data_IF_310939354775
#
_entry.id   IF_310939354775
#
_cell.length_a   1.000
_cell.length_b   1.000
_cell.length_c   1.000
_cell.angle_alpha   90.00
_cell.angle_beta   90.00
_cell.angle_gamma   90.00
#
_symmetry.space_group_name_H-M   'P 1'
#
loop_
_entity.id
_entity.type
_entity.pdbx_description
1 polymer ?
#
# COMPACT_ATOMS: atom_id res chain seq x y z
N UNK A 1 -9.73 21.17 -11.70
CA UNK A 1 -8.60 19.95 -11.21
C UNK A 1 -8.02 19.65 -11.57
N UNK A 2 -6.46 19.90 -11.44
CA UNK A 2 -5.35 19.37 -12.50
C UNK A 2 -5.01 17.95 -11.80
N UNK A 3 -4.13 17.11 -12.73
CA UNK A 3 -4.11 15.82 -12.86
C UNK A 3 -3.39 15.91 -11.50
N UNK A 4 -2.27 16.94 -11.44
CA UNK A 4 -2.06 16.64 -10.10
C UNK A 4 -2.40 16.72 -8.58
N UNK A 5 -3.30 18.04 -8.88
CA UNK A 5 -4.28 17.56 -7.73
C UNK A 5 -5.22 16.53 -7.38
N UNK A 6 -5.58 15.62 -8.53
CA UNK A 6 -5.72 14.44 -8.31
C UNK A 6 -5.18 13.40 -7.89
N UNK A 7 -3.84 13.06 -8.50
CA UNK A 7 -2.66 12.29 -7.65
C UNK A 7 -2.54 12.35 -6.29
N UNK A 8 -2.48 13.94 -6.19
CA UNK A 8 -1.89 14.20 -4.77
C UNK A 8 -3.26 13.69 -3.47
N UNK A 9 -4.45 13.99 -3.97
CA UNK A 9 -5.84 13.44 -3.07
C UNK A 9 -5.57 12.21 -3.43
N UNK A 10 -5.25 11.48 -4.54
CA UNK A 10 -5.68 9.95 -4.15
C UNK A 10 -4.44 9.26 -3.32
N UNK A 11 -3.67 9.61 -3.41
CA UNK A 11 -1.99 9.76 -2.08
C UNK A 11 -2.75 10.26 -0.96
N UNK A 12 -3.83 10.64 -0.60
CA UNK A 12 -4.18 11.05 0.91
C UNK A 12 -5.07 10.29 0.96
N UNK A 13 -6.07 10.40 0.16
CA UNK A 13 -8.04 9.50 0.59
C UNK A 13 -7.14 7.78 0.87
N UNK A 14 -7.02 7.88 -0.22
CA UNK A 14 -6.93 6.00 -0.72
C UNK A 14 -6.17 5.50 0.21
N UNK A 15 -4.72 5.99 1.11
CA UNK A 15 -4.44 5.18 2.48
C UNK A 15 -4.67 5.41 3.31
N UNK A 16 -5.71 6.22 3.88
CA UNK A 16 -6.57 6.72 4.60
C UNK A 16 -7.73 5.67 5.00
N UNK A 17 -8.62 5.39 3.96
CA UNK A 17 -9.43 4.74 3.54
C UNK A 17 -8.77 3.29 3.69
N UNK A 18 -8.01 3.05 2.85
CA UNK A 18 -7.25 1.66 3.18
C UNK A 18 -6.86 0.82 4.60
N UNK A 19 -6.01 1.70 5.02
CA UNK A 19 -5.58 1.12 6.58
C UNK A 19 -6.13 1.57 7.90
N UNK A 20 -7.27 2.64 7.63
CA UNK A 20 -8.17 2.83 8.91
C UNK A 20 -9.24 1.83 8.53
N UNK A 21 -9.44 1.85 7.25
CA UNK A 21 -10.45 0.39 7.07
C UNK A 21 -10.74 -0.74 7.27
N UNK A 22 -8.87 -1.03 7.33
CA UNK A 22 -8.26 -2.42 7.51
C UNK A 22 -8.18 -2.21 9.09
N UNK A 23 -7.63 -1.58 9.80
CA UNK A 23 -7.32 -1.38 10.85
C UNK A 23 -8.29 -1.20 12.38
N UNK A 24 -8.81 -0.35 11.64
CA UNK A 24 -10.40 -0.24 12.58
C UNK A 24 -11.04 -0.51 12.57
N UNK A 25 -12.00 -1.64 11.54
CA UNK A 25 -13.01 -2.51 11.07
C UNK A 25 -12.34 -3.75 10.38
N UNK A 26 -11.17 -4.39 10.87
CA UNK A 26 -10.55 -5.42 11.01
C UNK A 26 -11.48 -6.95 10.78
N UNK A 27 -11.44 -7.72 9.80
CA UNK A 27 -12.47 -8.98 9.88
C UNK A 27 -12.51 -9.90 11.06
N UNK A 28 -10.98 -9.67 11.71
CA UNK A 28 -11.31 -10.56 12.88
C UNK A 28 -12.30 -9.94 14.36
N UNK A 29 -13.34 -10.68 14.60
CA UNK A 29 -14.28 -11.08 15.19
C UNK A 29 -15.15 -10.25 15.15
N UNK A 30 -15.60 -9.65 13.97
CA UNK A 30 -16.57 -8.71 13.61
C UNK A 30 -17.34 -9.24 12.82
N UNK A 31 -19.00 -9.22 13.04
CA UNK A 31 -20.00 -9.91 12.32
C UNK A 31 -19.50 -9.39 10.86
N UNK A 32 -20.21 -10.22 10.11
CA UNK A 32 -20.38 -10.33 8.61
C UNK A 32 -20.72 -9.23 7.90
N UNK A 33 -21.21 -8.31 8.23
CA UNK A 33 -22.20 -6.48 7.80
C UNK A 33 -20.68 -5.56 7.51
N UNK A 34 -20.22 -5.88 9.04
CA UNK A 34 -18.75 -4.85 9.30
C UNK A 34 -17.77 -5.10 8.38
N UNK A 35 -17.65 -6.46 8.48
CA UNK A 35 -16.37 -7.60 7.59
C UNK A 35 -16.76 -6.58 6.02
N UNK A 36 -17.60 -6.95 5.52
CA UNK A 36 -17.95 -6.40 4.53
C UNK A 36 -17.47 -4.91 4.24
N UNK A 37 -18.18 -4.15 5.05
CA UNK A 37 -17.62 -3.05 4.87
C UNK A 37 -16.01 -2.94 5.21
N UNK A 38 -15.13 -3.46 5.93
CA UNK A 38 -13.75 -3.26 5.90
C UNK A 38 -12.95 -3.62 4.91
N UNK A 39 -13.35 -4.63 4.21
CA UNK A 39 -12.80 -5.20 2.65
C UNK A 39 -13.34 -3.97 1.58
N UNK A 40 -14.53 -3.50 1.43
CA UNK A 40 -14.75 -2.60 0.79
C UNK A 40 -13.95 -1.34 0.53
N UNK A 41 -13.66 -0.99 2.00
CA UNK A 41 -12.70 0.25 2.22
C UNK A 41 -11.39 0.13 2.03
N UNK A 42 -11.05 -0.93 2.53
CA UNK A 42 -9.60 -1.51 2.21
C UNK A 42 -9.38 -1.52 1.05
N UNK A 43 -10.28 -2.34 0.02
CA UNK A 43 -9.37 -2.51 -1.37
C UNK A 43 -10.10 -1.32 -2.21
N UNK A 44 -10.81 -0.37 -1.97
CA UNK A 44 -11.08 0.88 -2.48
C UNK A 44 -9.60 1.87 -2.27
N UNK A 45 -9.88 2.33 -1.27
CA UNK A 45 -8.61 2.91 -0.04
C UNK A 45 -7.10 2.31 -1.05
N UNK A 46 -6.81 1.24 -1.07
CA UNK A 46 -5.55 0.77 -1.78
C UNK A 46 -5.61 0.94 -2.81
N UNK A 47 -7.02 0.65 -4.00
CA UNK A 47 -6.88 0.99 -5.56
C UNK A 47 -6.24 2.69 -5.87
N UNK A 48 -7.17 3.61 -5.05
CA UNK A 48 -6.82 4.88 -5.12
C UNK A 48 -5.50 5.07 -5.11
N UNK A 49 -4.87 4.69 -4.02
CA UNK A 49 -3.70 4.61 -3.45
C UNK A 49 -2.80 4.15 -4.40
N UNK A 50 -2.66 3.26 -5.16
CA UNK A 50 -2.26 2.45 -6.15
C UNK A 50 -2.24 3.78 -7.44
N UNK A 51 -3.21 4.02 -7.79
CA UNK A 51 -3.94 5.35 -8.93
C UNK A 51 -3.18 6.52 -8.32
N UNK A 52 -2.74 6.75 -7.58
CA UNK A 52 -2.03 8.04 -7.34
C UNK A 52 -0.81 7.79 -7.15
N UNK A 53 0.18 6.72 -7.04
CA UNK A 53 1.48 6.18 -7.45
C UNK A 53 1.49 6.13 -8.94
N UNK A 54 0.32 5.41 -9.76
CA UNK A 54 0.53 5.43 -11.02
C UNK A 54 0.43 7.19 -11.55
N UNK A 55 -0.40 7.99 -11.03
CA UNK A 55 0.14 9.43 -11.50
C UNK A 55 1.51 9.74 -11.46
N UNK A 56 2.17 9.62 -10.23
CA UNK A 56 3.23 10.01 -9.91
C UNK A 56 4.28 9.10 -10.64
N UNK A 57 4.06 8.04 -10.94
CA UNK A 57 5.03 7.56 -11.91
C UNK A 57 5.05 7.73 -13.39
N UNK A 58 3.68 8.05 -13.91
CA UNK A 58 4.01 8.88 -14.94
C UNK A 58 4.63 10.18 -15.52
N UNK A 59 4.65 11.13 -13.90
CA UNK A 59 5.50 12.13 -14.28
C UNK A 59 7.05 11.98 -14.32
N UNK A 60 7.37 10.68 -13.85
CA UNK A 60 9.15 10.49 -14.03
C UNK A 60 9.33 10.32 -15.43
N UNK A 61 8.45 10.59 -16.46
CA UNK A 61 9.24 10.25 -17.53
C UNK A 61 10.05 9.28 -17.88
N UNK A 62 10.98 9.15 -19.11
CA UNK A 62 11.71 8.43 -18.82
C UNK A 62 13.09 7.80 -18.39
N UNK A 63 12.81 8.56 -17.00
CA UNK A 63 13.68 8.69 -15.89
C UNK A 63 14.44 7.03 -15.68
N UNK A 64 15.46 7.13 -15.04
CA UNK A 64 15.95 5.41 -14.86
C UNK A 64 15.16 4.94 -13.63
N UNK A 65 14.37 5.29 -12.97
CA UNK A 65 13.03 5.10 -12.09
C UNK A 65 12.06 4.39 -12.61
N UNK A 66 11.67 4.88 -13.68
CA UNK A 66 9.99 4.26 -14.21
C UNK A 66 9.99 2.89 -14.36
N UNK A 67 11.11 2.07 -14.67
CA UNK A 67 11.40 0.46 -14.96
C UNK A 67 10.28 -0.25 -13.47
N UNK A 68 10.97 0.39 -12.03
CA UNK A 68 10.97 0.29 -10.95
C UNK A 68 9.50 0.83 -10.19
N UNK A 69 9.20 1.82 -10.71
CA UNK A 69 7.97 2.12 -10.46
C UNK A 69 6.71 1.59 -10.72
N UNK A 70 6.97 0.80 -12.27
CA UNK A 70 6.24 0.16 -12.99
C UNK A 70 6.01 -1.19 -12.02
N UNK A 71 7.18 -1.68 -11.93
CA UNK A 71 7.49 -3.07 -10.98
C UNK A 71 6.45 -3.16 -9.81
N UNK A 72 7.22 -1.85 -9.19
CA UNK A 72 6.25 -1.56 -7.74
C UNK A 72 4.86 -1.15 -7.95
N UNK A 73 4.10 -0.87 -8.50
CA UNK A 73 2.60 -0.80 -9.12
C UNK A 73 1.98 -2.00 -9.38
N UNK A 74 2.82 -3.10 -9.98
CA UNK A 74 2.49 -4.54 -10.54
C UNK A 74 2.47 -4.97 -9.07
N UNK A 75 3.60 -5.14 -8.27
CA UNK A 75 3.55 -5.88 -7.23
C UNK A 75 2.17 -5.29 -6.74
N UNK A 76 2.31 -4.30 -6.05
CA UNK A 76 0.86 -3.87 -5.64
C UNK A 76 -0.40 -4.22 -5.62
N UNK A 77 -0.67 -4.11 -6.94
CA UNK A 77 -1.96 -4.48 -7.86
C UNK A 77 -2.08 -6.40 -7.30
N UNK A 78 -0.92 -6.91 -7.24
CA UNK A 78 -1.01 -8.15 -7.10
C UNK A 78 -1.68 -8.63 -5.59
N UNK A 79 -0.50 -7.81 -4.82
CA UNK A 79 -0.69 -7.68 -3.26
C UNK A 79 -1.90 -6.96 -2.68
N UNK A 80 -2.74 -6.14 -3.43
CA UNK A 80 -4.19 -6.10 -2.78
C UNK A 80 -5.45 -6.91 -3.38
N UNK A 81 -5.39 -7.23 -4.54
CA UNK A 81 -5.77 -8.66 -5.01
C UNK A 81 -6.00 -9.85 -3.85
N UNK A 82 -4.81 -10.23 -3.92
CA UNK A 82 -4.55 -11.20 -3.10
C UNK A 82 -5.02 -11.00 -1.56
N UNK A 83 -4.82 -9.86 -0.92
CA UNK A 83 -5.52 -9.35 0.50
C UNK A 83 -7.00 -9.22 0.30
N UNK A 84 -7.58 -8.99 -0.79
CA UNK A 84 -9.11 -9.26 -0.93
C UNK A 84 -9.66 -10.86 -0.92
N UNK A 85 -8.88 -11.27 -1.19
CA UNK A 85 -9.06 -12.93 -1.23
C UNK A 85 -8.61 -13.60 -0.08
N UNK A 86 -7.63 -13.18 0.05
CA UNK A 86 -7.39 -13.42 2.04
C UNK A 86 -8.94 -12.96 2.97
N UNK A 87 -9.35 -11.85 2.86
CA UNK A 87 -10.70 -11.56 3.68
C UNK A 87 -11.91 -12.21 3.62
N UNK A 88 -11.84 -12.54 1.96
CA UNK A 88 -13.17 -13.12 1.77
C UNK A 88 -12.74 -14.51 2.36
N UNK A 89 -12.24 -15.05 2.32
CA UNK A 89 -11.83 -16.84 2.97
C UNK A 89 -12.42 -16.38 4.45
N UNK A 90 -11.88 -15.60 5.27
CA UNK A 90 -11.98 -15.21 6.45
C UNK A 90 -13.38 -15.19 6.71
N UNK A 91 -13.97 -14.14 5.72
CA UNK A 91 -15.69 -14.13 5.84
C UNK A 91 -16.41 -15.53 5.84
N UNK A 92 -16.08 -16.37 4.42
CA UNK A 92 -16.79 -18.10 4.39
C UNK A 92 -16.36 -18.62 5.61
N UNK A 93 -15.17 -18.71 6.70
CA UNK A 93 -14.76 -19.35 7.52
C UNK A 93 -13.74 -20.68 6.80
N UNK A 94 -13.55 -20.01 5.65
CA UNK A 94 -12.20 -20.89 5.42
C UNK A 94 -11.08 -21.80 5.74
N UNK A 95 -10.78 -22.68 5.56
CA UNK A 95 -8.87 -23.07 6.97
C UNK A 95 -8.33 -21.66 6.88
N UNK A 96 -8.13 -21.58 8.42
CA UNK A 96 -7.31 -20.73 8.25
C UNK A 96 -5.66 -20.25 7.77
N UNK A 97 -5.29 -21.69 7.67
CA UNK A 97 -3.68 -21.74 7.37
C UNK A 97 -3.62 -21.81 5.66
N UNK A 98 -4.53 -21.58 4.71
CA UNK A 98 -4.75 -21.37 3.25
C UNK A 98 -5.28 -20.07 3.29
N UNK A 99 -5.94 -19.14 4.50
CA UNK A 99 -5.77 -17.90 4.17
C UNK A 99 -4.71 -16.88 4.94
N UNK A 100 -4.46 -17.28 5.60
CA UNK A 100 -2.95 -16.42 6.33
C UNK A 100 -2.52 -16.96 5.16
N UNK A 101 -1.72 -17.50 4.67
CA UNK A 101 -0.60 -18.12 3.80
C UNK A 101 -0.84 -17.34 2.39
N UNK A 102 -1.92 -16.74 1.72
CA UNK A 102 -2.24 -15.84 0.57
C UNK A 102 -2.07 -14.68 1.18
N UNK A 103 -2.64 -14.52 2.57
CA UNK A 103 -2.62 -13.28 3.03
C UNK A 103 -1.21 -12.75 3.43
N UNK A 104 -0.35 -13.18 3.67
CA UNK A 104 1.13 -13.34 4.46
C UNK A 104 1.71 -12.97 3.01
N UNK A 105 1.61 -13.69 2.03
CA UNK A 105 2.06 -13.04 0.61
C UNK A 105 1.50 -12.18 -0.16
N UNK A 106 0.49 -12.04 -0.12
CA UNK A 106 0.15 -10.67 -0.37
C UNK A 106 0.40 -9.75 0.03
N UNK A 107 0.38 -9.73 1.45
CA UNK A 107 0.63 -8.29 2.18
C UNK A 107 2.23 -8.19 1.78
N UNK A 108 2.80 -9.19 2.01
CA UNK A 108 4.22 -8.96 1.70
C UNK A 108 4.61 -8.63 0.15
N UNK A 109 4.29 -8.83 -0.97
CA UNK A 109 4.33 -8.03 -2.01
C UNK A 109 3.88 -6.97 -1.96
N UNK A 110 2.97 -6.41 -1.74
CA UNK A 110 2.34 -5.47 -1.27
C UNK A 110 3.54 -4.52 -0.54
N UNK A 111 4.11 -4.68 0.35
CA UNK A 111 5.23 -3.78 1.50
C UNK A 111 6.42 -4.13 0.14
N UNK A 112 6.86 -4.91 -0.08
CA UNK A 112 7.71 -5.06 -0.89
C UNK A 112 7.62 -3.80 -2.21
N UNK A 113 6.28 -3.79 -2.55
CA UNK A 113 5.95 -3.35 -3.44
C UNK A 113 6.09 -1.49 -2.97
N UNK A 114 5.86 -1.26 -2.00
CA UNK A 114 6.56 -0.17 -1.45
C UNK A 114 7.86 0.35 -1.36
N UNK A 115 8.66 -0.84 -0.91
CA UNK A 115 10.47 -0.55 -1.18
C UNK A 115 10.97 -0.42 -2.73
N UNK A 116 10.05 -1.22 -3.51
CA UNK A 116 10.72 -0.97 -5.01
C UNK A 116 10.23 0.46 -5.40
N UNK A 117 9.17 0.85 -4.79
CA UNK A 117 9.16 2.67 -5.17
C UNK A 117 9.64 3.21 -4.43
N UNK A 118 10.10 3.26 -3.50
CA UNK A 118 11.39 3.91 -2.78
C UNK A 118 12.33 3.91 -3.49
N UNK A 119 13.13 2.88 -4.05
CA UNK A 119 14.05 3.09 -5.02
C UNK A 119 14.07 3.78 -6.06
N UNK A 120 12.54 3.17 -6.80
CA UNK A 120 12.32 4.02 -8.13
C UNK A 120 12.39 5.75 -7.77
N UNK A 121 11.80 6.43 -6.55
CA UNK A 121 12.31 7.60 -5.93
C UNK A 121 13.54 8.05 -6.03
N UNK A 122 14.35 7.17 -5.37
CA UNK A 122 15.72 7.32 -5.43
C UNK A 122 16.53 7.93 -6.43
N UNK A 123 16.07 6.76 -7.41
CA UNK A 123 16.64 7.12 -8.99
C UNK A 123 16.24 8.43 -9.98
N UNK A 124 15.03 8.90 -9.30
CA UNK A 124 14.38 9.75 -10.30
C UNK A 124 14.87 11.05 -9.45
N UNK A 125 15.65 11.63 -10.14
CA UNK A 125 16.41 12.85 -9.17
C UNK A 125 16.15 14.29 -8.48
N UNK A 126 14.65 14.31 -8.56
CA UNK A 126 13.72 15.09 -8.24
C UNK A 126 13.00 14.61 -6.99
N UNK A 127 12.68 13.80 -6.63
CA UNK A 127 12.10 13.25 -5.31
C UNK A 127 12.81 13.47 -3.98
N UNK A 128 12.34 13.86 -3.05
CA UNK A 128 12.80 14.15 -2.09
C UNK A 128 13.40 12.81 -1.42
N UNK A 129 15.16 12.88 -1.18
CA UNK A 129 15.69 11.73 -0.74
C UNK A 129 14.99 10.87 0.57
N UNK A 130 14.71 11.35 2.21
CA UNK A 130 14.09 11.31 2.95
C UNK A 130 12.87 10.38 2.79
N UNK A 131 12.22 11.06 1.66
CA UNK A 131 10.75 10.46 1.71
C UNK A 131 11.18 9.10 0.98
N UNK A 132 12.01 8.81 -0.12
CA UNK A 132 12.13 7.76 -0.88
C UNK A 132 12.93 7.19 -0.12
N UNK A 133 14.02 7.10 1.54
CA UNK A 133 14.54 6.33 2.21
C UNK A 133 13.17 5.60 3.01
N UNK A 134 12.44 6.36 3.38
CA UNK A 134 11.44 6.21 4.42
C UNK A 134 10.34 4.77 3.68
N UNK A 135 9.97 5.14 2.40
CA UNK A 135 9.25 4.21 1.28
C UNK A 135 10.40 2.57 1.63
N UNK A 136 11.59 2.78 1.59
CA UNK A 136 12.29 1.82 1.27
C UNK A 136 12.52 0.89 2.87
N UNK A 137 12.49 1.55 4.00
CA UNK A 137 12.74 0.98 5.16
C UNK A 137 11.31 0.53 5.37
N UNK A 138 10.29 1.09 5.66
CA UNK A 138 8.99 0.77 5.96
C UNK A 138 8.35 -0.66 4.95
N UNK A 139 9.08 -0.78 3.49
CA UNK A 139 7.99 -1.76 2.79
C UNK A 139 9.47 -2.95 3.24
N UNK A 140 10.28 -2.56 3.66
CA UNK A 140 11.57 -3.83 3.55
C UNK A 140 10.86 -4.34 4.92
N UNK A 141 10.67 -3.27 6.03
CA UNK A 141 10.50 -4.18 7.66
C UNK A 141 8.83 -4.79 7.65
N UNK A 142 7.81 -4.31 6.57
CA UNK A 142 6.81 -4.76 6.11
C UNK A 142 6.91 -5.80 5.77
N UNK A 143 7.75 -6.22 4.67
CA UNK A 143 7.82 -7.60 3.79
C UNK A 143 8.61 -8.75 4.66
N UNK A 144 9.79 -8.48 5.54
CA UNK A 144 10.11 -8.97 6.95
C UNK A 144 9.05 -9.55 7.68
N UNK A 145 8.27 -8.62 7.99
CA UNK A 145 7.29 -9.20 9.13
C UNK A 145 6.12 -9.74 8.40
N UNK A 146 5.93 -10.10 7.27
CA UNK A 146 4.88 -10.29 6.47
C UNK A 146 5.38 -11.94 6.44
N UNK A 147 6.84 -12.21 6.15
CA UNK A 147 7.54 -13.59 6.21
C UNK A 147 7.66 -14.44 7.69
N UNK A 148 7.98 -13.95 8.50
CA UNK A 148 8.02 -14.21 9.98
C UNK A 148 7.14 -13.91 11.09
N UNK A 149 6.64 -13.02 10.72
CA UNK A 149 5.42 -12.78 12.05
C UNK A 149 3.82 -12.47 11.74
N UNK A 150 3.80 -12.55 10.62
CA UNK A 150 2.40 -12.33 9.99
C UNK A 150 1.18 -12.35 11.07
N UNK A 151 1.25 -13.40 11.63
CA UNK A 151 -0.21 -14.27 12.08
C UNK A 151 0.63 -13.63 13.49
N UNK A 152 1.22 -13.66 13.92
CA UNK A 152 1.82 -13.82 15.25
C UNK A 152 2.01 -12.05 16.68
N UNK A 153 2.69 -11.40 15.43
CA UNK A 153 2.93 -10.28 15.63
C UNK A 153 2.53 -9.12 15.51
N UNK A 154 2.14 -8.15 16.20
CA UNK A 154 1.70 -6.39 15.82
C UNK A 154 2.85 -5.74 15.69
N UNK A 155 3.86 -6.11 15.26
CA UNK A 155 5.11 -5.30 14.52
C UNK A 155 4.45 -5.06 13.23
N UNK A 156 3.83 -5.73 12.74
CA UNK A 156 3.29 -5.37 11.16
C UNK A 156 2.25 -3.90 11.17
N UNK A 157 1.94 -3.63 12.34
CA UNK A 157 1.01 -2.49 11.98
C UNK A 157 2.22 -0.58 12.42
N UNK A 158 3.36 -1.38 12.20
CA UNK A 158 4.24 0.00 11.61
C UNK A 158 4.14 -0.17 10.60
N UNK A 159 4.77 -0.92 9.87
CA UNK A 159 4.46 -0.96 8.52
C UNK A 159 3.47 -0.56 7.35
N UNK A 160 2.06 -0.46 8.03
CA UNK A 160 0.80 -0.64 7.63
C UNK A 160 0.85 1.26 8.00
N UNK A 161 1.09 1.65 9.52
CA UNK A 161 0.92 3.23 9.93
C UNK A 161 2.25 3.94 8.87
N UNK A 162 3.31 3.68 8.94
CA UNK A 162 4.03 4.05 8.00
C UNK A 162 4.03 4.02 6.32
N UNK A 163 3.38 3.14 6.07
CA UNK A 163 2.86 3.33 4.44
C UNK A 163 2.23 4.12 3.95
N UNK A 164 0.64 4.65 4.91
CA UNK A 164 0.11 5.44 5.26
C UNK A 164 0.73 6.46 5.33
N UNK A 165 1.56 7.25 6.47
CA UNK A 165 2.42 8.24 6.50
C UNK A 165 3.54 8.28 5.63
N UNK A 166 3.82 7.63 4.38
CA UNK A 166 4.84 7.85 3.68
C UNK A 166 4.20 8.76 2.29
N UNK A 167 2.39 7.75 2.11
CA UNK A 167 1.37 7.66 0.92
C UNK A 167 1.48 9.36 1.11
N UNK A 168 0.81 9.35 2.39
CA UNK A 168 0.32 11.01 2.99
C UNK A 168 1.46 11.77 2.31
N UNK A 169 2.57 11.56 2.69
CA UNK A 169 3.55 12.87 2.76
C UNK A 169 4.26 12.87 1.29
N UNK A 170 4.16 11.74 0.24
CA UNK A 170 4.23 11.90 -1.11
C UNK A 170 2.82 12.82 -1.77
N UNK A 171 1.77 12.79 -0.89
CA UNK A 171 0.38 12.84 -1.75
C UNK A 171 0.64 14.70 -1.27
N UNK A 172 1.18 15.08 -0.34
CA UNK A 172 1.04 16.76 0.36
C UNK A 172 2.52 17.17 -0.97
N UNK A 173 3.46 16.47 -0.80
CA UNK A 173 4.48 16.81 -1.89
C UNK A 173 4.56 17.28 -3.29
N UNK A 174 3.46 15.88 -3.82
CA UNK A 174 3.10 15.98 -5.17
C UNK A 174 1.81 17.20 -5.23
N UNK A 175 0.63 17.61 -4.23
CA UNK A 175 -0.24 19.20 -4.29
C UNK A 175 1.02 20.31 -4.28
N UNK A 176 2.33 20.50 -3.67
CA UNK A 176 2.90 20.97 -3.07
C UNK A 176 3.64 21.41 -4.39
N UNK A 177 4.22 20.76 -4.93
CA UNK A 177 5.34 20.87 -5.96
C UNK A 177 4.59 21.71 -7.32
N UNK A 178 6.35 22.68 -7.62
CA UNK A 178 5.92 23.84 -8.57
C UNK A 178 6.49 23.24 -9.80
N UNK A 179 4.99 23.21 -10.33
CA UNK A 179 5.11 21.80 -11.68
C UNK A 179 6.27 20.73 -11.49
#
# INVERSE_FOLDING_TARGET
>A
MSEKTLTGALLIVGPLLGVLGWMVLGPDGLNVVTQKYALIMGFFGGALMIGGFNGVKDRMGDGPGLSFARLAIVLMIIGIAGNTVEAAHIMIGSDAVVAQAGGALSTGLMMFGFAVLGIAFVLHQNLNTLLSLFFIIVGLWGAVCCAIWYETNSLIYFAYIGSMVAALGLGIVTIRSKE
#
